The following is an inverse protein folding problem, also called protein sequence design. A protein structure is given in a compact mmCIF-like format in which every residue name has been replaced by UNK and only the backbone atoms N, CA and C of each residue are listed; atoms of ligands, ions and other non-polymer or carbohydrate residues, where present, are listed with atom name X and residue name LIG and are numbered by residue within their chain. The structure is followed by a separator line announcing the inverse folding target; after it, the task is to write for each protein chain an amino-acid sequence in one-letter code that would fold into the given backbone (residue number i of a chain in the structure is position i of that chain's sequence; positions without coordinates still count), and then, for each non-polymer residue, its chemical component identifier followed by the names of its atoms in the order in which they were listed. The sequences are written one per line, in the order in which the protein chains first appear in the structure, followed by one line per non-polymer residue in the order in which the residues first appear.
data_IF_880856792120
#
_entry.id   IF_880856792120
#
_cell.length_a   1.000
_cell.length_b   1.000
_cell.length_c   1.000
_cell.angle_alpha   90.00
_cell.angle_beta   90.00
_cell.angle_gamma   90.00
#
_symmetry.space_group_name_H-M   'P 1'
#
loop_
_entity.id
_entity.type
_entity.pdbx_description
1 polymer ?
#
# COMPACT_ATOMS: atom_id res chain seq x y z
N UNK A 1 34.17 -9.52 51.43
CA UNK A 1 34.27 -8.15 50.92
C UNK A 1 34.07 -8.55 49.30
N UNK A 2 34.30 -9.80 48.93
CA UNK A 2 34.27 -9.76 47.23
C UNK A 2 32.71 -9.86 47.27
N UNK A 3 31.80 -10.63 47.82
CA UNK A 3 30.21 -10.87 47.63
C UNK A 3 29.36 -9.70 47.22
N UNK A 4 30.20 -7.92 48.27
CA UNK A 4 29.06 -7.25 48.47
C UNK A 4 30.00 -6.26 47.45
N UNK A 5 31.08 -6.57 46.81
CA UNK A 5 31.26 -5.68 45.38
C UNK A 5 30.27 -6.01 44.36
N UNK A 6 30.53 -7.50 43.84
CA UNK A 6 29.42 -7.73 42.99
C UNK A 6 27.79 -7.59 43.39
N UNK A 7 27.64 -7.39 44.22
CA UNK A 7 26.29 -7.21 44.75
C UNK A 7 26.20 -5.42 44.22
N UNK A 8 26.72 -4.72 44.49
CA UNK A 8 27.29 -3.01 43.82
C UNK A 8 26.67 -3.34 42.24
N UNK A 9 28.33 -3.70 41.77
CA UNK A 9 27.66 -4.11 40.11
C UNK A 9 26.77 -4.59 39.63
N UNK A 10 25.86 -5.46 40.00
CA UNK A 10 24.59 -6.22 39.89
C UNK A 10 23.54 -5.07 40.25
N UNK A 11 23.21 -4.02 40.79
CA UNK A 11 22.80 -3.09 40.92
C UNK A 11 22.79 -2.21 39.87
N UNK A 12 24.22 -1.91 39.69
CA UNK A 12 24.79 -0.97 38.93
C UNK A 12 24.31 -1.12 37.58
N UNK A 13 24.56 -2.27 36.90
CA UNK A 13 23.80 -2.77 35.91
C UNK A 13 22.27 -3.16 36.05
N UNK A 14 21.92 -3.59 36.98
CA UNK A 14 20.13 -3.31 37.34
C UNK A 14 19.64 -1.78 37.03
N UNK A 15 20.16 -0.89 37.51
CA UNK A 15 19.35 0.68 37.05
C UNK A 15 20.08 1.06 35.89
N UNK A 16 21.29 1.01 35.32
CA UNK A 16 21.43 0.60 33.73
C UNK A 16 19.87 0.32 33.10
N UNK A 17 20.18 -0.81 33.37
CA UNK A 17 18.69 -1.57 32.50
C UNK A 17 17.70 -1.01 32.89
N UNK A 18 17.45 -0.37 34.04
CA UNK A 18 16.19 0.20 34.30
C UNK A 18 15.71 1.40 33.52
N UNK A 19 16.77 1.84 33.05
CA UNK A 19 16.77 3.24 32.26
C UNK A 19 16.48 2.91 30.77
N UNK A 20 17.61 1.91 30.07
CA UNK A 20 17.00 1.31 28.73
C UNK A 20 16.18 0.83 28.20
N UNK A 21 15.53 -0.58 29.13
CA UNK A 21 14.72 -1.32 28.33
C UNK A 21 13.20 0.03 28.01
N UNK A 22 13.05 0.41 29.46
CA UNK A 22 12.02 1.40 28.47
C UNK A 22 11.97 2.48 27.29
N UNK A 23 12.94 2.90 27.08
CA UNK A 23 13.30 3.22 25.74
C UNK A 23 13.18 2.16 24.61
N UNK A 24 13.84 1.33 25.03
CA UNK A 24 13.69 0.53 23.70
C UNK A 24 12.38 -0.29 23.35
N UNK A 25 11.65 -0.43 24.56
CA UNK A 25 9.55 -0.83 24.04
C UNK A 25 8.99 0.61 23.68
N UNK A 26 9.31 1.61 24.27
CA UNK A 26 8.67 2.74 23.97
C UNK A 26 8.82 3.24 22.67
N UNK A 27 10.23 3.09 22.02
CA UNK A 27 10.64 3.24 20.38
C UNK A 27 10.12 2.01 19.75
N UNK A 28 9.64 0.95 20.12
CA UNK A 28 9.34 -0.51 19.39
C UNK A 28 8.17 -0.03 19.29
N UNK A 29 7.03 0.34 20.20
CA UNK A 29 5.79 0.76 20.28
C UNK A 29 5.17 2.03 19.68
N UNK A 30 6.21 2.68 19.11
CA UNK A 30 6.45 4.16 18.80
C UNK A 30 6.16 3.70 17.08
N UNK A 31 7.26 2.94 16.73
CA UNK A 31 7.86 2.89 15.40
C UNK A 31 5.95 1.65 14.81
N UNK A 32 4.96 0.76 15.97
CA UNK A 32 4.27 -0.25 15.41
C UNK A 32 2.81 1.49 15.21
N UNK A 33 2.96 2.28 16.00
CA UNK A 33 2.62 3.26 15.94
C UNK A 33 2.35 4.21 14.87
N UNK A 34 3.28 4.49 14.18
CA UNK A 34 4.05 5.33 13.01
C UNK A 34 3.25 4.27 11.91
N UNK A 35 3.60 2.67 11.58
CA UNK A 35 3.50 2.18 11.06
C UNK A 35 1.92 1.81 10.41
N UNK A 36 0.96 1.65 11.96
CA UNK A 36 -0.26 2.24 11.71
C UNK A 36 -1.04 3.12 11.17
N UNK A 37 -0.51 4.27 11.86
CA UNK A 37 -0.92 5.43 11.02
C UNK A 37 -1.05 6.05 9.21
N UNK A 38 0.46 5.12 9.02
CA UNK A 38 0.54 5.25 7.57
C UNK A 38 -0.09 3.96 6.78
N UNK A 39 -0.43 2.78 7.09
CA UNK A 39 -0.68 1.85 6.78
C UNK A 39 -2.39 1.53 6.48
N UNK A 40 -2.84 2.52 7.39
CA UNK A 40 -4.58 2.28 7.52
C UNK A 40 -4.97 3.25 6.02
N UNK A 41 -4.20 4.51 6.22
CA UNK A 41 -4.66 5.32 4.60
C UNK A 41 -4.21 4.66 3.36
N UNK A 42 -2.97 4.19 3.52
CA UNK A 42 -2.42 3.61 2.58
C UNK A 42 -3.19 2.32 2.03
N UNK A 43 -4.15 1.15 2.93
CA UNK A 43 -4.95 0.30 2.67
C UNK A 43 -6.22 0.82 2.20
N UNK A 44 -6.82 1.78 2.45
CA UNK A 44 -7.97 2.54 1.79
C UNK A 44 -7.89 2.78 0.39
N UNK A 45 -6.84 3.54 0.04
CA UNK A 45 -6.14 3.99 -0.96
C UNK A 45 -6.23 2.38 -1.97
N UNK A 46 -5.50 1.62 -1.44
CA UNK A 46 -5.55 0.73 -2.43
C UNK A 46 -7.47 -0.37 -2.54
N UNK A 47 -7.65 -0.09 -1.65
CA UNK A 47 -9.26 -0.49 -1.73
C UNK A 47 -9.81 0.32 -2.74
N UNK A 48 -9.93 2.01 -2.50
CA UNK A 48 -10.24 2.75 -3.63
C UNK A 48 -9.73 2.14 -5.20
N UNK A 49 -8.29 2.10 -5.11
CA UNK A 49 -7.97 2.00 -6.32
C UNK A 49 -8.53 0.55 -7.09
N UNK A 50 -8.70 -0.26 -5.89
CA UNK A 50 -9.59 -2.30 -6.40
C UNK A 50 -10.77 -1.87 -6.96
N UNK A 51 -11.76 -0.74 -5.77
CA UNK A 51 -13.01 -0.89 -6.58
C UNK A 51 -12.86 0.18 -8.08
N UNK A 52 -11.76 1.01 -7.98
CA UNK A 52 -11.97 1.02 -9.90
C UNK A 52 -11.87 0.48 -10.71
N UNK A 53 -10.80 -0.32 -10.27
CA UNK A 53 -10.51 -1.61 -11.61
C UNK A 53 -11.92 -2.11 -12.01
N UNK A 54 -12.74 -2.30 -11.04
CA UNK A 54 -14.00 -3.41 -11.03
C UNK A 54 -14.48 -2.19 -11.74
N UNK A 55 -15.09 -1.39 -11.43
CA UNK A 55 -15.68 0.03 -12.46
C UNK A 55 -14.92 -0.10 -13.90
N UNK A 56 -13.62 -0.08 -14.43
CA UNK A 56 -13.38 0.02 -15.37
C UNK A 56 -13.28 -1.32 -16.06
N UNK A 57 -13.45 -2.59 -15.68
CA UNK A 57 -13.85 -3.69 -16.23
C UNK A 57 -15.47 -3.78 -16.53
N UNK A 58 -16.66 -3.02 -15.63
CA UNK A 58 -17.68 -2.78 -16.29
C UNK A 58 -17.34 -1.97 -17.60
N UNK A 59 -17.01 -0.98 -17.27
CA UNK A 59 -17.12 -0.15 -18.49
C UNK A 59 -16.73 -0.73 -20.04
N UNK A 60 -15.35 -1.40 -20.05
CA UNK A 60 -15.10 -2.63 -21.16
C UNK A 60 -16.05 -3.53 -21.14
N UNK A 61 -16.87 -4.25 -20.52
CA UNK A 61 -17.56 -5.26 -20.81
C UNK A 61 -18.99 -4.95 -21.55
N UNK A 62 -19.13 -3.20 -21.34
CA UNK A 62 -20.09 -2.58 -22.34
C UNK A 62 -19.73 -1.93 -23.31
N UNK A 63 -18.36 -2.10 -23.77
CA UNK A 63 -17.76 -1.63 -24.66
C UNK A 63 -17.09 -0.03 -24.98
N UNK A 64 -17.31 0.74 -22.95
CA UNK A 64 -17.36 1.84 -23.72
C UNK A 64 -15.57 1.98 -23.16
N UNK A 65 -14.67 1.31 -24.30
CA UNK A 65 -13.33 1.81 -23.43
C UNK A 65 -12.70 3.04 -24.03
N UNK A 66 -13.43 4.01 -24.29
CA UNK A 66 -12.96 5.39 -23.94
C UNK A 66 -13.10 5.91 -22.10
N UNK A 67 -13.70 5.77 -21.79
CA UNK A 67 -14.56 6.11 -20.03
C UNK A 67 -13.44 4.81 -19.42
N UNK A 68 -13.51 3.68 -19.83
CA UNK A 68 -12.77 3.02 -19.29
C UNK A 68 -10.98 3.56 -19.31
N UNK A 69 -10.52 3.79 -20.52
CA UNK A 69 -9.52 3.98 -20.35
C UNK A 69 -9.38 5.92 -19.32
N UNK A 70 -10.19 6.50 -19.12
CA UNK A 70 -9.75 7.59 -18.60
C UNK A 70 -10.55 7.29 -17.30
N UNK A 71 -11.10 6.95 -16.34
CA UNK A 71 -10.81 6.20 -15.49
C UNK A 71 -10.31 5.44 -14.98
N UNK A 72 -9.60 4.72 -15.65
CA UNK A 72 -8.30 3.81 -15.20
C UNK A 72 -6.68 4.72 -15.10
N UNK A 73 -6.62 5.96 -15.98
CA UNK A 73 -5.59 6.32 -15.72
C UNK A 73 -5.02 6.98 -13.89
N UNK A 74 -6.64 7.80 -13.40
CA UNK A 74 -5.91 8.13 -12.05
C UNK A 74 -5.68 6.69 -11.20
N UNK A 75 -6.11 5.56 -10.92
CA UNK A 75 -5.76 4.33 -9.74
C UNK A 75 -4.12 4.23 -10.55
N UNK A 76 -3.79 4.03 -11.89
CA UNK A 76 -2.82 3.74 -11.99
C UNK A 76 -2.01 4.36 -11.83
N UNK A 77 -1.86 5.94 -12.24
CA UNK A 77 -0.66 6.76 -11.29
C UNK A 77 -0.87 6.98 -9.93
N UNK A 78 -1.91 6.83 -8.93
CA UNK A 78 -1.68 6.76 -7.82
C UNK A 78 -0.96 5.37 -7.29
N UNK A 79 -1.18 4.45 -7.96
CA UNK A 79 -0.74 3.11 -7.81
C UNK A 79 0.57 2.82 -7.72
N UNK A 80 1.28 3.61 -9.21
CA UNK A 80 3.06 3.66 -9.20
C UNK A 80 3.22 4.95 -8.04
N UNK A 81 2.57 5.45 -7.57
CA UNK A 81 3.73 6.79 -6.98
C UNK A 81 3.36 6.00 -5.45
N UNK A 82 2.29 5.81 -4.85
CA UNK A 82 1.78 5.56 -3.40
C UNK A 82 1.54 4.07 -3.11
N UNK A 83 1.16 3.16 -3.63
CA UNK A 83 1.03 2.25 -3.14
C UNK A 83 1.52 0.88 -3.83
N UNK A 84 1.89 0.51 -5.68
CA UNK A 84 2.47 -0.55 -5.69
C UNK A 84 3.06 -0.54 -7.40
N UNK A 85 4.37 -0.21 -7.41
CA UNK A 85 4.90 -0.33 -8.31
C UNK A 85 4.57 -1.35 -9.37
N UNK A 86 4.61 -2.78 -9.15
CA UNK A 86 3.72 -3.44 -9.61
C UNK A 86 2.90 -3.19 -10.36
N UNK A 87 1.63 -3.39 -9.28
CA UNK A 87 0.06 -3.03 -9.62
C UNK A 87 0.02 -1.75 -10.93
N UNK A 88 0.51 -0.93 -10.68
CA UNK A 88 0.72 0.16 -11.21
C UNK A 88 1.12 -0.47 -12.86
N UNK A 89 1.84 -0.92 -13.04
CA UNK A 89 2.92 -1.21 -14.01
C UNK A 89 1.68 -2.35 -14.99
N UNK A 90 1.10 -3.18 -14.39
CA UNK A 90 0.32 -4.04 -14.80
C UNK A 90 -1.03 -3.20 -15.66
N UNK A 91 -1.61 -2.28 -14.68
CA UNK A 91 -3.10 -1.31 -14.76
C UNK A 91 -2.42 -0.51 -15.99
N UNK A 92 -0.76 -0.13 -16.35
CA UNK A 92 -0.54 0.53 -17.35
C UNK A 92 -0.38 -0.01 -19.12
N UNK A 93 -0.13 -1.10 -18.65
CA UNK A 93 -0.18 -2.56 -19.47
C UNK A 93 -1.49 -2.72 -20.10
N UNK A 94 -2.23 -2.90 -19.44
CA UNK A 94 -3.83 -2.71 -19.62
C UNK A 94 -4.23 -1.42 -20.15
N UNK A 95 -4.06 -0.50 -19.76
CA UNK A 95 -4.48 0.86 -20.87
C UNK A 95 -3.93 0.96 -22.09
N UNK A 96 -2.73 0.77 -22.20
CA UNK A 96 -2.06 0.70 -23.19
C UNK A 96 -2.15 -0.12 -24.52
N UNK A 97 -2.77 -1.75 -23.84
CA UNK A 97 -3.30 -2.49 -24.66
C UNK A 97 -4.98 -1.89 -25.01
N UNK A 98 -5.81 -1.31 -24.08
CA UNK A 98 -7.15 -1.04 -24.25
C UNK A 98 -7.46 0.07 -25.74
N UNK A 99 -8.25 -0.30 -26.39
CA UNK A 99 -8.49 0.30 -27.73
C UNK A 99 -9.15 1.79 -27.56
N UNK A 100 -8.86 2.48 -28.14
CA UNK A 100 -9.33 3.79 -27.78
C UNK A 100 -10.91 4.47 -28.57
N UNK A 101 -11.32 3.12 -29.63
CA UNK A 101 -12.61 3.56 -29.93
C UNK A 101 -13.46 1.97 -29.84
N UNK A 102 -14.75 1.91 -29.78
CA UNK A 102 -15.16 0.95 -29.78
C UNK A 102 -15.65 0.27 -30.96
N UNK A 103 -15.29 -0.43 -31.07
CA UNK A 103 -15.08 -1.51 -32.38
C UNK A 103 -16.82 -1.14 -32.70
N UNK A 104 -17.28 -0.86 -33.68
CA UNK A 104 -18.32 -0.66 -34.50
C UNK A 104 -18.65 -2.49 -34.25
N UNK A 105 -19.70 -2.65 -33.68
CA UNK A 105 -20.35 -4.54 -33.53
C UNK A 105 -20.24 -4.51 -34.94
N UNK A 106 -19.53 -5.72 -35.41
CA UNK A 106 -19.72 -6.31 -36.64
C UNK A 106 -20.81 -6.65 -36.78
N UNK A 107 -21.06 -6.39 -38.55
CA UNK A 107 -22.61 -6.07 -38.83
C UNK A 107 -23.19 -7.58 -39.07
N UNK A 108 -24.47 -7.87 -38.44
CA UNK A 108 -24.72 -8.97 -38.71
C UNK A 108 -25.30 -9.06 -40.14
N UNK A 109 -24.25 -9.39 -41.20
CA UNK A 109 -24.61 -9.89 -42.82
C UNK A 109 -24.59 -11.43 -42.73
N UNK A 110 -25.90 -11.81 -43.01
CA UNK A 110 -26.80 -13.39 -43.62
C UNK A 110 -25.65 -14.24 -42.89
#
# INVERSE_FOLDING_TARGET
MADIETAKLLIKIGGILSIIMPLVIGLFLFITVVGIVIAIPLMILGYWIYRRTEEVVELIERGEYKKAKDTLIIPMVIALILTSRIGGILMLIGLVLLPSQSEPKGISTF
#
